data_IF_715190916838
#
_entry.id   IF_715190916838
#
_cell.length_a   1.000
_cell.length_b   1.000
_cell.length_c   1.000
_cell.angle_alpha   90.00
_cell.angle_beta   90.00
_cell.angle_gamma   90.00
#
_symmetry.space_group_name_H-M   'P 1'
#
loop_
_entity.id
_entity.type
_entity.pdbx_description
1 polymer ?
#
# COMPACT_ATOMS: atom_id res chain seq x y z
N UNK A 1 12.76 7.30 -8.13
CA UNK A 1 11.79 7.39 -7.44
C UNK A 1 12.04 6.01 -5.86
N UNK A 2 12.62 5.04 -6.36
CA UNK A 2 12.86 4.09 -5.32
C UNK A 2 13.86 4.66 -3.91
N UNK A 3 15.36 5.03 -5.06
CA UNK A 3 16.38 5.24 -3.96
C UNK A 3 15.86 6.23 -2.93
N UNK A 4 15.08 7.23 -4.04
CA UNK A 4 14.67 8.58 -2.64
C UNK A 4 13.49 8.31 -1.47
N UNK A 5 13.25 7.17 -2.08
CA UNK A 5 12.42 6.29 -0.85
C UNK A 5 12.85 5.77 0.24
N UNK A 6 13.81 4.69 0.06
CA UNK A 6 14.63 4.34 1.29
C UNK A 6 14.58 4.52 2.19
N UNK A 7 15.52 5.90 2.46
CA UNK A 7 15.45 6.48 3.44
C UNK A 7 13.93 6.68 4.22
N UNK A 8 13.43 7.00 3.94
CA UNK A 8 11.62 6.92 4.35
C UNK A 8 11.35 5.86 4.90
N UNK A 9 11.88 4.66 4.40
CA UNK A 9 11.60 3.16 4.54
C UNK A 9 12.49 2.67 5.63
N UNK A 10 13.08 3.33 5.78
CA UNK A 10 14.48 2.80 6.86
C UNK A 10 13.99 3.40 7.94
N UNK A 11 13.30 4.50 8.02
CA UNK A 11 12.99 5.40 9.25
C UNK A 11 11.31 4.64 9.88
N UNK A 12 11.04 3.75 8.95
CA UNK A 12 9.60 2.88 9.52
C UNK A 12 8.69 3.17 8.79
N UNK A 13 8.44 4.29 8.13
CA UNK A 13 7.73 4.87 6.72
C UNK A 13 6.94 4.00 5.98
N UNK A 14 5.68 3.64 5.60
CA UNK A 14 5.07 3.18 4.62
C UNK A 14 4.70 3.80 3.59
N UNK A 15 5.83 3.23 2.21
CA UNK A 15 6.20 4.00 1.07
C UNK A 15 5.19 3.68 0.41
N UNK A 16 4.33 4.39 -0.57
CA UNK A 16 3.61 4.20 -1.85
C UNK A 16 4.16 5.22 -3.11
N UNK A 17 4.17 4.58 -4.46
CA UNK A 17 4.61 5.47 -5.47
C UNK A 17 3.29 6.11 -6.28
N UNK A 18 3.08 7.49 -6.91
CA UNK A 18 2.18 8.13 -6.92
C UNK A 18 2.51 8.08 -8.70
N UNK A 19 1.34 7.97 -9.62
CA UNK A 19 1.66 7.91 -10.81
C UNK A 19 0.97 9.37 -11.46
N UNK A 20 1.35 10.14 -12.33
CA UNK A 20 0.44 11.15 -12.54
C UNK A 20 -0.89 11.08 -13.36
N UNK A 21 -1.74 10.94 -12.90
CA UNK A 21 -3.08 10.33 -13.93
C UNK A 21 -3.33 11.27 -15.29
N UNK A 22 -4.05 10.40 -16.04
CA UNK A 22 -4.06 11.09 -17.39
C UNK A 22 -5.29 10.92 -17.86
N UNK A 23 -5.99 10.48 -17.34
CA UNK A 23 -7.62 9.96 -17.35
C UNK A 23 -8.58 9.81 -15.63
N UNK A 24 -9.74 10.06 -15.70
CA UNK A 24 -10.38 9.58 -14.58
C UNK A 24 -10.93 8.31 -14.08
N UNK A 25 -9.67 7.26 -13.74
CA UNK A 25 -10.18 5.88 -13.66
C UNK A 25 -10.62 5.47 -12.96
N UNK A 26 -11.56 4.40 -12.63
CA UNK A 26 -12.47 4.63 -11.31
C UNK A 26 -11.59 2.97 -11.15
N UNK A 27 -10.83 2.27 -11.41
CA UNK A 27 -10.40 0.99 -11.05
C UNK A 27 -9.19 1.28 -10.28
N UNK A 28 -8.48 2.17 -9.89
CA UNK A 28 -7.40 2.57 -9.41
C UNK A 28 -7.72 3.70 -7.84
N UNK A 29 -6.46 3.59 -6.94
CA UNK A 29 -6.35 4.27 -5.91
C UNK A 29 -5.79 5.50 -6.25
N UNK A 30 -6.72 6.69 -5.58
CA UNK A 30 -6.00 7.85 -5.81
C UNK A 30 -5.35 8.27 -4.37
N UNK A 31 -3.90 9.01 -4.67
CA UNK A 31 -3.33 9.85 -3.46
C UNK A 31 -3.49 10.90 -3.33
N UNK A 32 -3.62 11.80 -2.61
CA UNK A 32 -3.26 12.92 -1.89
C UNK A 32 -2.28 13.27 -1.15
N UNK A 33 -1.22 14.18 -1.98
CA UNK A 33 -0.27 14.17 -0.42
C UNK A 33 0.46 15.85 -0.42
N UNK A 34 1.10 16.04 0.58
CA UNK A 34 1.12 17.37 0.91
C UNK A 34 2.06 17.87 -0.55
N UNK A 35 1.77 19.59 -0.34
CA UNK A 35 2.55 20.18 -1.84
C UNK A 35 4.15 19.54 -1.13
N UNK A 36 5.00 19.81 -2.64
CA UNK A 36 6.27 19.43 -2.35
C UNK A 36 7.12 18.63 -3.09
N UNK A 37 7.99 18.09 -3.39
CA UNK A 37 8.72 17.42 -3.69
C UNK A 37 9.55 16.03 -3.15
N UNK A 38 9.70 15.26 -3.82
CA UNK A 38 10.25 13.72 -2.86
C UNK A 38 9.44 13.56 -2.27
N UNK A 39 10.21 12.36 -1.37
CA UNK A 39 8.66 11.80 -0.24
C UNK A 39 7.98 12.42 0.58
N UNK A 40 6.43 12.14 0.40
CA UNK A 40 5.68 13.32 0.72
C UNK A 40 4.40 12.44 1.54
N UNK A 41 4.38 13.58 2.85
CA UNK A 41 3.12 12.71 3.43
C UNK A 41 2.10 12.82 2.86
N UNK A 42 1.27 11.17 2.78
CA UNK A 42 0.15 11.07 2.31
C UNK A 42 -1.35 11.99 3.26
N UNK A 43 -2.03 12.72 2.46
CA UNK A 43 -3.14 13.02 3.51
C UNK A 43 -4.45 12.37 3.05
N UNK A 44 -4.30 12.13 2.19
CA UNK A 44 -5.50 11.30 1.93
C UNK A 44 -5.49 9.72 0.44
N UNK A 45 -5.92 8.76 0.46
CA UNK A 45 -5.85 8.00 0.09
C UNK A 45 -7.33 7.34 -0.47
N UNK A 46 -7.90 7.35 -1.24
CA UNK A 46 -9.34 6.87 -1.61
C UNK A 46 -9.34 5.40 -2.76
N UNK A 47 -10.01 4.52 -2.41
CA UNK A 47 -9.40 3.25 -2.96
C UNK A 47 -10.88 3.38 -4.15
N UNK A 48 -10.65 2.98 -5.20
CA UNK A 48 -11.71 2.96 -6.42
C UNK A 48 -12.61 3.91 -6.50
N UNK A 49 -12.73 5.58 -6.64
CA UNK A 49 -13.81 6.65 -6.28
C UNK A 49 -14.94 6.22 -7.51
N UNK A 50 -15.86 6.60 -7.27
CA UNK A 50 -16.50 6.58 -8.35
C UNK A 50 -16.62 7.84 -9.70
N UNK A 51 -16.89 7.57 -10.64
CA UNK A 51 -17.14 8.43 -11.98
C UNK A 51 -16.95 9.94 -11.66
N UNK A 52 -17.83 10.24 -11.20
CA UNK A 52 -17.48 11.86 -10.87
C UNK A 52 -16.38 12.35 -9.67
N UNK A 53 -16.19 11.90 -8.58
CA UNK A 53 -15.07 11.90 -7.61
C UNK A 53 -13.65 11.79 -8.19
N UNK A 54 -13.57 10.69 -9.80
CA UNK A 54 -12.65 10.70 -10.27
C UNK A 54 -12.14 12.03 -10.89
N UNK A 55 -13.20 11.85 -11.86
CA UNK A 55 -13.49 13.32 -12.83
C UNK A 55 -12.68 14.92 -11.66
N UNK A 56 -13.18 14.77 -10.63
CA UNK A 56 -13.27 15.69 -9.92
C UNK A 56 -11.68 16.11 -9.16
N UNK A 57 -10.88 14.46 -9.19
CA UNK A 57 -9.44 14.60 -8.36
C UNK A 57 -8.80 14.46 -9.61
N UNK A 58 -8.90 14.49 -10.94
CA UNK A 58 -7.69 14.91 -12.39
C UNK A 58 -7.92 16.28 -12.52
N UNK A 59 -9.08 16.70 -12.24
CA UNK A 59 -9.44 18.08 -12.57
C UNK A 59 -8.94 19.05 -11.26
N UNK A 60 -8.56 18.92 -10.13
CA UNK A 60 -7.56 19.28 -9.01
C UNK A 60 -6.46 19.14 -9.02
N UNK A 61 -5.28 18.58 -10.08
CA UNK A 61 -4.71 18.08 -10.43
C UNK A 61 -3.60 18.07 -8.94
N UNK A 62 -3.93 17.76 -8.02
CA UNK A 62 -2.97 17.31 -6.51
C UNK A 62 -3.20 16.21 -5.99
N UNK A 63 -3.45 15.12 -6.96
CA UNK A 63 -4.21 13.87 -6.90
C UNK A 63 -3.16 13.02 -7.79
N UNK A 64 -2.58 11.71 -7.54
CA UNK A 64 -2.11 10.78 -8.00
C UNK A 64 -2.58 9.41 -7.57
N UNK A 65 -2.28 8.79 -8.98
CA UNK A 65 -2.94 7.16 -8.71
C UNK A 65 -1.68 6.41 -8.01
N UNK A 66 -2.28 5.69 -6.92
CA UNK A 66 -1.80 4.63 -6.39
C UNK A 66 -1.53 3.67 -7.41
N UNK A 67 -0.10 3.72 -8.00
CA UNK A 67 0.82 2.66 -8.67
C UNK A 67 0.38 0.81 -8.18
N UNK A 68 0.37 0.81 -6.43
CA UNK A 68 0.25 -0.51 -6.25
C UNK A 68 1.67 -1.40 -5.49
N UNK A 69 2.31 -0.57 -6.07
CA UNK A 69 3.78 -0.55 -5.63
C UNK A 69 4.31 0.09 -4.03
N UNK A 70 4.38 -0.70 -3.35
CA UNK A 70 4.83 0.04 -1.70
C UNK A 70 6.34 -0.24 -1.51
N UNK A 71 7.07 0.28 -0.65
CA UNK A 71 8.41 0.05 -0.29
C UNK A 71 8.13 0.17 1.56
N UNK A 72 8.66 -0.67 2.32
CA UNK A 72 8.70 -0.28 3.95
C UNK A 72 9.54 -1.91 4.11
N UNK A 73 9.95 -1.27 5.16
CA UNK A 73 10.36 -2.14 6.13
C UNK A 73 9.61 -4.02 6.78
N UNK A 74 9.28 -4.98 6.55
CA UNK A 74 9.11 -5.43 7.18
C UNK A 74 8.22 -5.40 8.63
N UNK A 75 9.20 -5.49 9.79
CA UNK A 75 8.59 -5.13 11.01
C UNK A 75 7.94 -4.11 11.21
N UNK A 76 8.16 -2.94 10.49
CA UNK A 76 7.25 -1.63 10.76
C UNK A 76 5.59 -2.12 9.86
N UNK A 77 5.62 -2.60 8.62
CA UNK A 77 4.51 -2.58 8.90
C UNK A 77 3.91 -4.11 9.09
N UNK A 78 4.64 -5.16 9.46
CA UNK A 78 3.66 -6.37 11.02
C UNK A 78 3.55 -5.71 12.19
N UNK A 79 3.93 -4.33 12.51
CA UNK A 79 3.44 -3.48 13.74
C UNK A 79 2.76 -2.97 13.59
N UNK A 80 2.38 -2.12 12.29
CA UNK A 80 1.26 -1.68 11.99
C UNK A 80 -0.14 -2.49 11.82
N UNK A 81 0.04 -3.80 11.61
CA UNK A 81 -0.74 -4.73 10.84
C UNK A 81 -1.61 -5.42 12.43
N UNK A 82 -0.59 -5.45 13.19
CA UNK A 82 -0.66 -5.93 14.49
C UNK A 82 -1.30 -4.96 15.02
N UNK A 83 -1.54 -3.54 15.25
CA UNK A 83 -2.12 -2.81 15.68
C UNK A 83 -3.32 -2.44 15.42
N UNK A 84 -3.48 -2.62 13.58
CA UNK A 84 -4.82 -2.31 13.33
C UNK A 84 -5.32 -3.58 12.86
N UNK A 85 -4.86 -4.72 12.75
CA UNK A 85 -5.61 -5.56 12.25
C UNK A 85 -5.47 -6.74 12.83
N UNK A 86 -5.05 -6.94 14.33
CA UNK A 86 -4.77 -8.34 15.14
C UNK A 86 -4.82 -9.92 14.89
N UNK A 87 -6.09 -9.69 14.15
CA UNK A 87 -7.12 -11.09 13.77
C UNK A 87 -5.89 -11.49 12.79
N UNK A 88 -5.96 -10.84 11.65
CA UNK A 88 -5.12 -10.69 10.23
C UNK A 88 -4.22 -11.12 10.50
N UNK A 89 -3.27 -10.29 11.33
CA UNK A 89 -2.07 -11.28 11.69
C UNK A 89 -1.58 -12.02 12.12
N UNK A 90 -2.74 -12.85 13.35
CA UNK A 90 -2.35 -14.15 13.72
C UNK A 90 -3.04 -15.06 12.90
N UNK A 91 -4.29 -14.98 11.55
CA UNK A 91 -4.84 -16.13 10.97
C UNK A 91 -3.66 -16.04 9.99
N UNK A 92 -2.78 -15.54 9.68
CA UNK A 92 -1.64 -15.25 8.61
C UNK A 92 -0.15 -15.74 9.35
N UNK A 93 0.19 -15.89 10.67
CA UNK A 93 1.13 -16.44 11.15
C UNK A 93 0.34 -18.08 11.59
N UNK A 94 -0.89 -18.20 12.00
CA UNK A 94 -0.85 -19.86 11.94
C UNK A 94 -1.23 -20.54 10.55
N UNK A 95 -1.40 -19.70 9.48
CA UNK A 95 -1.34 -20.24 8.09
C UNK A 95 0.31 -20.59 8.00
N UNK A 96 0.95 -19.95 7.93
CA UNK A 96 2.34 -20.22 7.70
C UNK A 96 3.22 -21.33 9.10
N UNK A 97 2.81 -21.32 10.24
CA UNK A 97 2.71 -22.24 11.23
C UNK A 97 2.44 -23.67 10.45
N UNK A 98 1.67 -23.78 10.52
CA UNK A 98 0.87 -24.82 9.44
C UNK A 98 0.95 -25.72 8.27
N UNK A 99 2.40 -24.49 7.66
CA UNK A 99 2.45 -24.58 5.84
C UNK A 99 2.99 -25.88 6.56
N UNK A 100 3.20 -26.36 4.67
CA UNK A 100 3.96 -27.61 4.30
C UNK A 100 5.04 -26.99 2.90
N UNK A 101 6.54 -27.45 3.36
CA UNK A 101 7.45 -27.05 1.87
C UNK A 101 6.70 -28.34 0.95
N UNK A 102 6.88 -27.83 -0.07
CA UNK A 102 7.10 -28.47 -1.72
C UNK A 102 7.40 -28.25 -2.37
N UNK A 103 8.94 -29.03 -2.24
CA UNK A 103 10.01 -28.36 -3.08
C UNK A 103 10.66 -27.10 -3.18
N UNK A 104 10.56 -26.13 -3.91
CA UNK A 104 10.60 -24.40 -3.78
C UNK A 104 9.88 -23.93 -3.00
N UNK A 105 8.36 -24.34 -2.75
CA UNK A 105 7.59 -23.68 -2.39
C UNK A 105 6.84 -23.86 -1.14
N UNK A 106 6.04 -22.54 -0.44
CA UNK A 106 5.80 -22.87 1.07
C UNK A 106 4.61 -22.96 0.67
N UNK A 107 3.08 -23.92 0.96
CA UNK A 107 2.27 -24.22 0.88
C UNK A 107 1.55 -23.78 2.11
N UNK A 108 0.95 -22.58 2.00
CA UNK A 108 0.25 -21.90 3.01
C UNK A 108 -1.17 -23.28 3.67
N UNK A 109 -1.86 -23.50 5.24
CA UNK A 109 -2.88 -23.91 5.26
C UNK A 109 -3.76 -23.14 5.09
N UNK A 110 -4.97 -23.57 3.97
CA UNK A 110 -5.65 -22.80 3.69
C UNK A 110 -7.19 -22.47 4.58
N UNK A 111 -7.17 -23.49 5.79
CA UNK A 111 -8.37 -23.21 6.82
C UNK A 111 -7.63 -22.23 7.89
N UNK A 112 -6.62 -21.87 8.20
CA UNK A 112 -6.13 -20.94 8.42
C UNK A 112 -6.14 -19.60 8.00
N UNK A 113 -5.69 -19.42 6.88
CA UNK A 113 -5.55 -18.53 6.27
C UNK A 113 -7.08 -17.44 5.67
#
# INVERSE_FOLDING_TARGET
AVRTAVPAAEAGALVTFGIVPTGPETGYGYIRAEPGQGVRKVERFVEKPDATTARAYVADGAYAWNSGMFLFRAGAFLDELARLQPVMLAACRAALEQSRRDVDFVRLDADAF
#
